data_IF_381301386726
#
_entry.id   IF_381301386726
#
_cell.length_a   1.000
_cell.length_b   1.000
_cell.length_c   1.000
_cell.angle_alpha   90.00
_cell.angle_beta   90.00
_cell.angle_gamma   90.00
#
_symmetry.space_group_name_H-M   'P 1'
#
loop_
_entity.id
_entity.type
_entity.pdbx_description
1 polymer ?
#
# COMPACT_ATOMS: atom_id res chain seq x y z
N UNK A 1 16.42 9.75 1.42
CA UNK A 1 17.84 8.60 1.40
C UNK A 1 18.92 9.63 0.54
N UNK A 2 18.79 10.12 -0.63
CA UNK A 2 19.99 10.38 -1.43
C UNK A 2 20.80 11.69 -0.43
N UNK A 3 20.55 12.41 0.38
CA UNK A 3 21.19 13.51 0.88
C UNK A 3 21.74 13.48 2.25
N UNK A 4 20.36 12.75 3.19
CA UNK A 4 20.86 12.36 4.72
C UNK A 4 20.35 11.35 4.60
N UNK A 5 21.77 10.06 4.88
CA UNK A 5 20.69 8.67 4.92
C UNK A 5 20.43 8.31 6.43
N UNK A 6 21.12 8.89 6.75
CA UNK A 6 21.43 8.66 8.78
C UNK A 6 19.78 8.57 9.18
N UNK A 7 19.16 10.04 8.48
CA UNK A 7 17.72 10.40 8.74
C UNK A 7 16.74 9.59 8.25
N UNK A 8 17.12 9.07 6.92
CA UNK A 8 15.96 8.03 6.58
C UNK A 8 15.94 6.97 7.10
N UNK A 9 17.59 6.86 7.88
CA UNK A 9 17.52 5.69 8.91
C UNK A 9 16.76 5.15 9.93
N UNK A 10 16.64 7.01 10.37
CA UNK A 10 15.88 6.77 11.83
C UNK A 10 14.39 6.91 11.60
N UNK A 11 13.76 7.30 10.53
CA UNK A 11 12.17 7.44 9.89
C UNK A 11 11.97 5.90 9.56
N UNK A 12 12.90 4.99 8.65
CA UNK A 12 12.56 3.76 9.33
C UNK A 12 12.36 3.02 10.44
N UNK A 13 13.24 3.55 11.34
CA UNK A 13 13.76 2.70 12.68
C UNK A 13 12.52 3.02 13.55
N UNK A 14 11.67 4.23 13.10
CA UNK A 14 10.32 4.31 13.79
C UNK A 14 9.51 3.48 14.08
N UNK A 15 9.69 3.66 12.15
CA UNK A 15 8.19 2.24 11.45
C UNK A 15 9.08 1.09 12.16
N UNK A 16 9.98 0.47 12.78
CA UNK A 16 10.19 -0.74 12.93
C UNK A 16 9.68 -0.82 14.43
N UNK A 17 10.12 -0.17 15.43
CA UNK A 17 9.74 0.26 16.59
C UNK A 17 8.19 0.15 16.45
N UNK A 18 7.34 0.36 15.98
CA UNK A 18 5.49 0.26 16.09
C UNK A 18 5.36 -0.94 15.02
N UNK A 19 6.30 -2.08 14.52
CA UNK A 19 5.91 -3.21 14.08
C UNK A 19 5.13 -3.61 14.66
N UNK A 20 5.06 -4.28 16.39
CA UNK A 20 4.34 -4.68 16.39
C UNK A 20 2.82 -4.32 16.92
N UNK A 21 2.50 -2.78 17.10
CA UNK A 21 1.12 -2.55 16.88
C UNK A 21 0.46 -2.36 15.40
N UNK A 22 1.42 -2.19 14.68
CA UNK A 22 1.16 -3.05 12.97
C UNK A 22 0.22 -4.26 13.08
N UNK A 23 1.19 -5.10 13.45
CA UNK A 23 0.54 -6.54 13.98
C UNK A 23 -0.79 -6.33 14.71
N UNK A 24 -1.21 -5.90 16.03
CA UNK A 24 -2.30 -5.67 16.86
C UNK A 24 -3.58 -4.95 15.44
N UNK A 25 -3.11 -4.21 14.45
CA UNK A 25 -3.92 -3.67 13.72
C UNK A 25 -4.28 -4.37 12.54
N UNK A 26 -3.34 -5.20 12.11
CA UNK A 26 -3.96 -6.33 11.28
C UNK A 26 -4.70 -7.31 11.85
N UNK A 27 -4.24 -7.86 13.17
CA UNK A 27 -4.81 -9.08 14.00
C UNK A 27 -6.48 -8.29 14.37
N UNK A 28 -6.79 -7.18 14.98
CA UNK A 28 -7.77 -6.51 14.90
C UNK A 28 -8.95 -6.08 14.18
N UNK A 29 -8.47 -6.18 12.54
CA UNK A 29 -9.07 -6.67 11.25
C UNK A 29 -9.32 -8.04 10.28
N UNK A 30 -8.77 -9.41 11.25
CA UNK A 30 -8.76 -10.27 10.99
C UNK A 30 -8.23 -10.89 9.94
N UNK A 31 -6.60 -10.36 9.77
CA UNK A 31 -5.70 -10.11 8.60
C UNK A 31 -4.59 -10.73 9.74
N UNK A 32 -3.30 -10.90 8.80
CA UNK A 32 -2.10 -11.26 9.24
C UNK A 32 -1.21 -10.60 9.28
N UNK A 33 -0.08 -10.71 9.43
CA UNK A 33 1.05 -10.09 9.57
C UNK A 33 1.04 -8.31 10.22
N UNK A 34 1.75 -7.48 9.47
CA UNK A 34 2.20 -6.19 9.93
C UNK A 34 1.03 -5.36 8.98
N UNK A 35 -0.09 -4.68 9.42
CA UNK A 35 -0.81 -3.34 8.75
C UNK A 35 -0.46 -2.10 8.84
N UNK A 36 0.51 -1.53 8.72
CA UNK A 36 0.71 0.30 8.93
C UNK A 36 -0.32 0.98 9.32
N UNK A 37 -0.39 2.12 10.21
CA UNK A 37 -1.84 2.58 10.25
C UNK A 37 -1.53 3.66 8.65
N UNK A 38 -2.68 4.15 8.96
CA UNK A 38 -3.01 5.32 7.87
C UNK A 38 -2.08 6.48 8.07
N UNK A 39 -2.89 7.29 9.14
CA UNK A 39 -2.39 8.15 10.21
C UNK A 39 -1.42 7.18 11.28
N UNK A 40 -0.09 7.90 11.88
CA UNK A 40 0.47 7.33 12.94
C UNK A 40 1.23 8.47 13.66
N UNK A 41 1.24 8.70 15.00
CA UNK A 41 1.68 9.36 16.33
C UNK A 41 2.50 8.73 16.63
N UNK A 42 2.94 8.72 18.06
CA UNK A 42 3.88 8.23 19.20
C UNK A 42 3.90 7.03 19.30
N UNK A 43 2.45 6.20 19.34
CA UNK A 43 3.23 4.58 19.91
C UNK A 43 2.20 3.88 18.86
N UNK A 44 2.41 4.13 17.59
CA UNK A 44 2.06 3.05 16.21
C UNK A 44 0.75 2.85 16.06
N UNK A 45 -0.53 3.41 16.93
CA UNK A 45 -1.61 3.02 16.95
C UNK A 45 -2.29 3.94 15.41
N UNK A 46 -3.46 3.86 15.21
CA UNK A 46 -4.35 4.25 14.25
C UNK A 46 -4.87 5.07 14.51
N UNK A 47 -4.86 6.59 14.09
CA UNK A 47 -4.87 7.99 14.85
C UNK A 47 -5.71 8.73 13.60
N UNK A 48 -5.95 8.28 12.76
CA UNK A 48 -6.97 8.67 11.66
C UNK A 48 -8.38 9.20 12.04
N UNK A 49 -8.84 10.60 12.10
CA UNK A 49 -10.11 11.08 12.73
C UNK A 49 -10.86 10.16 12.19
N UNK A 50 -12.14 9.75 12.17
CA UNK A 50 -13.20 9.21 12.23
C UNK A 50 -13.85 10.49 11.52
N UNK A 51 -14.17 11.81 11.63
CA UNK A 51 -14.92 12.96 10.94
C UNK A 51 -13.80 13.63 10.68
N UNK A 52 -14.43 14.35 9.65
CA UNK A 52 -13.88 15.63 9.06
C UNK A 52 -15.26 16.66 7.87
N UNK A 53 -14.40 18.32 9.08
CA UNK A 53 -15.83 18.95 8.51
C UNK A 53 -15.17 19.57 7.40
N UNK A 54 -15.64 19.31 6.29
CA UNK A 54 -15.77 20.06 4.88
C UNK A 54 -15.97 21.77 4.85
N UNK A 55 -15.45 22.40 3.83
CA UNK A 55 -14.99 23.83 3.57
C UNK A 55 -16.34 24.09 3.31
N UNK A 56 -17.63 23.11 2.98
CA UNK A 56 -18.86 23.49 3.12
C UNK A 56 -19.61 23.63 4.24
N UNK A 57 -18.98 23.24 5.49
CA UNK A 57 -19.32 23.03 6.51
C UNK A 57 -20.36 21.33 6.81
N UNK A 58 -19.73 20.66 5.67
CA UNK A 58 -20.76 19.52 6.15
C UNK A 58 -19.61 18.51 6.42
N UNK A 59 -20.01 17.61 7.81
CA UNK A 59 -19.76 16.57 8.24
C UNK A 59 -19.51 15.20 8.04
N UNK A 60 -18.64 14.67 7.44
CA UNK A 60 -18.27 13.71 6.36
C UNK A 60 -17.11 12.65 7.44
N UNK A 61 -17.50 11.41 7.56
CA UNK A 61 -16.86 9.96 7.97
C UNK A 61 -15.35 9.68 6.52
N UNK A 62 -14.75 9.75 7.23
CA UNK A 62 -13.23 9.43 6.85
C UNK A 62 -13.06 7.85 7.13
N UNK A 63 -12.94 7.19 5.91
CA UNK A 63 -12.51 6.08 5.94
C UNK A 63 -11.01 5.60 5.52
N UNK A 64 -9.92 6.45 5.07
CA UNK A 64 -8.97 5.99 4.96
C UNK A 64 -8.61 5.34 6.14
N UNK A 65 -8.36 5.48 7.29
CA UNK A 65 -7.85 4.32 8.08
C UNK A 65 -7.98 3.35 8.58
N UNK A 66 -9.44 2.84 7.65
CA UNK A 66 -9.98 1.68 7.34
C UNK A 66 -9.42 0.64 6.02
N UNK A 67 -9.39 1.95 4.95
CA UNK A 67 -9.88 0.81 3.69
C UNK A 67 -8.46 1.40 2.94
N UNK A 68 -7.92 2.49 3.10
CA UNK A 68 -6.23 3.01 2.64
C UNK A 68 -4.84 2.26 2.76
N UNK A 69 -5.14 0.63 2.66
CA UNK A 69 -3.88 -0.26 3.09
C UNK A 69 -2.83 -0.12 2.77
N UNK A 70 -2.60 0.56 1.45
CA UNK A 70 -1.19 0.99 0.45
C UNK A 70 -0.33 1.49 1.31
N UNK A 71 -0.57 2.05 2.27
CA UNK A 71 0.44 2.73 2.71
C UNK A 71 1.69 1.51 3.69
N UNK A 72 0.61 0.56 4.23
CA UNK A 72 1.67 -0.74 4.13
C UNK A 72 2.84 -1.05 3.24
N UNK A 73 2.55 -1.01 2.15
CA UNK A 73 3.37 -1.45 0.66
C UNK A 73 4.18 -0.04 0.62
N UNK A 74 3.68 0.81 0.56
CA UNK A 74 4.97 2.07 0.63
C UNK A 74 6.12 1.65 1.69
N UNK A 75 5.61 1.74 2.91
CA UNK A 75 6.61 1.37 4.01
C UNK A 75 7.77 0.45 3.65
N UNK A 76 7.26 -0.79 2.95
CA UNK A 76 7.90 -1.78 2.83
C UNK A 76 8.97 -1.17 1.53
N UNK A 77 8.29 -0.15 0.58
CA UNK A 77 8.86 0.47 -0.98
C UNK A 77 10.13 1.18 -0.25
N UNK A 78 9.93 2.66 0.80
CA UNK A 78 10.86 3.24 1.31
C UNK A 78 11.75 2.16 1.88
N UNK A 79 11.57 1.05 2.87
CA UNK A 79 12.61 0.56 2.85
C UNK A 79 13.42 -0.56 1.99
N UNK A 80 12.71 -0.54 1.20
CA UNK A 80 13.55 -1.38 0.15
C UNK A 80 14.67 -0.25 -0.96
N UNK A 81 13.97 1.12 -1.14
CA UNK A 81 14.56 2.03 -1.63
C UNK A 81 15.59 2.60 -0.87
N UNK A 82 15.94 2.46 0.31
CA UNK A 82 16.56 2.94 1.44
C UNK A 82 17.60 2.13 1.36
N UNK A 83 17.49 0.46 1.40
CA UNK A 83 18.57 -0.49 1.07
C UNK A 83 19.24 -0.80 -0.08
N UNK A 84 18.09 -0.52 -1.44
CA UNK A 84 19.12 -0.40 -2.57
C UNK A 84 20.13 1.04 -3.24
N UNK A 85 19.84 1.66 -2.04
CA UNK A 85 21.05 2.93 -2.48
C UNK A 85 21.71 3.06 -1.19
N UNK A 86 21.87 2.56 0.06
CA UNK A 86 22.71 2.83 0.77
C UNK A 86 23.73 1.51 1.14
N UNK A 87 22.77 0.13 0.68
CA UNK A 87 23.79 -1.21 0.81
C UNK A 87 23.83 -1.54 2.44
N UNK A 88 23.16 -0.94 2.84
CA UNK A 88 23.09 -1.31 4.94
C UNK A 88 22.12 -2.24 5.33
N UNK A 89 23.07 -3.41 5.19
CA UNK A 89 22.73 -4.91 5.04
C UNK A 89 22.64 -5.11 7.07
N UNK A 90 23.62 -4.37 7.32
CA UNK A 90 23.30 -4.61 9.05
C UNK A 90 21.65 -3.87 9.50
N UNK A 91 21.22 -3.12 9.16
CA UNK A 91 20.09 -2.59 8.91
C UNK A 91 19.11 -3.46 8.84
N UNK A 92 18.93 -4.02 7.32
CA UNK A 92 18.34 -4.86 6.73
C UNK A 92 18.39 -6.36 7.53
N UNK A 93 19.60 -6.57 8.18
CA UNK A 93 19.35 -7.50 9.18
C UNK A 93 18.74 -7.43 10.74
N UNK A 94 18.59 -6.24 11.18
CA UNK A 94 18.06 -5.87 11.84
C UNK A 94 16.85 -5.25 12.48
N UNK A 95 16.34 -4.52 11.08
CA UNK A 95 15.25 -4.48 11.28
C UNK A 95 14.43 -4.94 10.06
N UNK A 96 14.83 -4.80 8.83
CA UNK A 96 13.86 -4.53 7.24
C UNK A 96 13.64 -5.71 6.87
N UNK A 97 13.90 -7.04 6.87
CA UNK A 97 14.20 -8.32 6.75
C UNK A 97 12.72 -8.99 7.46
N UNK A 98 12.59 -8.44 8.75
CA UNK A 98 11.53 -8.27 9.67
C UNK A 98 9.85 -7.76 9.04
N UNK A 99 9.94 -6.24 9.18
CA UNK A 99 9.10 -5.26 8.02
C UNK A 99 8.74 -5.68 6.69
N UNK A 100 9.53 -6.12 5.96
CA UNK A 100 9.11 -6.85 4.73
C UNK A 100 8.76 -8.18 4.57
N UNK A 101 8.74 -9.17 5.55
CA UNK A 101 7.94 -10.47 5.53
C UNK A 101 6.54 -10.10 6.19
N UNK A 102 6.94 -9.30 7.01
CA UNK A 102 5.17 -9.32 8.04
C UNK A 102 4.27 -8.60 6.97
N UNK A 103 4.78 -7.69 6.48
CA UNK A 103 3.99 -6.66 5.18
C UNK A 103 3.89 -7.61 4.45
N UNK A 104 4.63 -8.48 3.77
CA UNK A 104 4.13 -9.46 3.01
C UNK A 104 3.41 -10.40 3.38
N UNK A 105 3.30 -10.85 4.53
CA UNK A 105 2.31 -11.48 5.28
C UNK A 105 0.68 -10.86 5.17
N UNK A 106 0.65 -9.76 5.65
CA UNK A 106 -0.24 -8.97 5.47
C UNK A 106 -1.36 -8.59 4.24
N UNK A 107 -0.32 -8.79 3.25
CA UNK A 107 -0.64 -8.66 2.09
C UNK A 107 -1.62 -9.74 1.20
N UNK A 108 -0.87 -11.02 1.82
CA UNK A 108 -1.37 -11.98 1.72
C UNK A 108 -2.22 -12.47 2.04
N UNK A 109 -2.53 -12.13 3.24
CA UNK A 109 -3.83 -12.35 4.02
C UNK A 109 -5.02 -11.64 3.59
N UNK A 110 -5.01 -10.18 3.27
CA UNK A 110 -5.94 -9.50 2.82
C UNK A 110 -6.54 -9.76 1.51
N UNK A 111 -5.65 -10.33 0.46
CA UNK A 111 -5.92 -10.68 -0.96
C UNK A 111 -7.36 -11.86 -0.71
N UNK A 112 -8.55 -11.66 -1.63
CA UNK A 112 -9.87 -12.91 -1.57
C UNK A 112 -9.44 -13.49 -2.73
N UNK A 113 -9.39 -14.81 -2.63
CA UNK A 113 -9.36 -15.49 -3.57
C UNK A 113 -11.08 -15.77 -4.48
N UNK A 114 -11.29 -15.00 -5.83
CA UNK A 114 -12.34 -15.23 -6.53
C UNK A 114 -12.09 -16.93 -7.61
N UNK A 115 -12.97 -17.69 -6.80
CA UNK A 115 -12.97 -18.82 -7.68
C UNK A 115 -13.43 -19.36 -8.96
N UNK A 116 -14.43 -18.32 -9.46
CA UNK A 116 -15.00 -18.01 -10.89
C UNK A 116 -13.77 -17.46 -11.70
N UNK A 117 -13.32 -16.63 -11.50
CA UNK A 117 -12.07 -15.71 -12.11
C UNK A 117 -10.92 -16.72 -12.21
N UNK A 118 -10.51 -17.53 -10.82
CA UNK A 118 -9.68 -18.05 -10.78
C UNK A 118 -8.44 -16.83 -10.34
N UNK A 119 -8.33 -16.02 -9.79
CA UNK A 119 -7.58 -14.85 -9.48
C UNK A 119 -8.01 -14.18 -8.43
N UNK A 120 -6.58 -13.46 -7.75
CA UNK A 120 -7.06 -13.21 -6.28
C UNK A 120 -7.14 -11.70 -6.26
N UNK A 121 -8.25 -10.93 -5.24
CA UNK A 121 -8.96 -9.78 -5.98
C UNK A 121 -8.15 -8.90 -4.03
N UNK A 122 -8.10 -7.65 -4.23
CA UNK A 122 -8.37 -6.55 -3.09
C UNK A 122 -9.20 -5.64 -3.31
N UNK A 123 -10.75 -5.97 -2.78
CA UNK A 123 -11.52 -5.55 -2.55
C UNK A 123 -12.03 -4.34 -1.53
N UNK A 124 -12.76 -3.68 -1.66
CA UNK A 124 -13.05 -2.31 -0.56
C UNK A 124 -12.15 -1.74 -0.11
N UNK A 125 -11.52 -1.02 -0.77
CA UNK A 125 -10.32 -0.31 -0.65
C UNK A 125 -10.45 0.88 -1.25
N UNK A 126 -9.67 2.08 -0.19
CA UNK A 126 -9.51 3.14 -1.02
C UNK A 126 -7.85 3.39 -1.27
N UNK A 127 -7.21 3.92 -2.77
CA UNK A 127 -5.98 4.01 -3.28
C UNK A 127 -5.64 5.57 -3.36
N UNK A 128 -4.35 5.33 -3.83
CA UNK A 128 -3.88 7.43 -3.62
C UNK A 128 -4.66 8.23 -4.33
N UNK A 129 -6.07 7.96 -4.72
CA UNK A 129 -6.70 8.64 -5.33
C UNK A 129 -7.81 8.95 -3.91
N UNK A 130 -7.99 9.77 -2.98
CA UNK A 130 -8.93 9.65 -2.06
C UNK A 130 -10.10 10.16 -2.18
N UNK A 131 -10.43 10.45 -3.13
CA UNK A 131 -12.07 11.08 -4.07
C UNK A 131 -12.82 9.35 -4.30
N UNK A 132 -12.44 8.60 -4.90
CA UNK A 132 -12.67 7.33 -4.86
C UNK A 132 -12.61 6.17 -3.66
N UNK A 133 -13.71 6.08 -2.56
CA UNK A 133 -14.01 5.24 -1.94
C UNK A 133 -14.46 3.83 -1.97
N UNK A 134 -14.29 2.85 -1.58
CA UNK A 134 -15.04 1.74 -1.41
C UNK A 134 -14.91 0.79 -2.78
N UNK A 135 -13.88 0.94 -3.52
CA UNK A 135 -13.17 0.67 -4.85
C UNK A 135 -12.84 -0.79 -5.05
N UNK A 136 -12.73 -1.58 -6.24
CA UNK A 136 -12.64 -2.56 -6.26
C UNK A 136 -10.90 -2.85 -7.17
N UNK A 137 -10.04 -3.79 -6.67
CA UNK A 137 -8.70 -3.63 -7.75
C UNK A 137 -8.48 -2.77 -7.95
N UNK A 138 -8.43 -1.98 -7.12
CA UNK A 138 -7.04 -0.55 -7.48
C UNK A 138 -5.87 -0.85 -7.86
N UNK A 139 -5.39 -0.61 -9.30
CA UNK A 139 -4.16 -0.72 -9.61
C UNK A 139 -3.44 0.10 -9.04
N UNK A 140 -3.18 0.36 -8.52
CA UNK A 140 -1.85 0.70 -7.74
C UNK A 140 -1.75 0.03 -6.43
N UNK A 141 -2.63 -0.06 -5.40
CA UNK A 141 -2.62 -0.85 -4.68
C UNK A 141 -2.35 -2.52 -4.87
N UNK A 142 -2.85 -2.83 -6.16
CA UNK A 142 -2.40 -4.01 -6.28
C UNK A 142 -1.45 -4.58 -6.92
N UNK A 143 -0.21 -3.44 -7.68
CA UNK A 143 0.70 -3.67 -8.20
C UNK A 143 1.79 -3.10 -6.85
N UNK A 144 1.42 -2.67 -5.89
CA UNK A 144 2.00 -2.65 -4.73
C UNK A 144 2.34 -3.59 -3.73
N UNK A 145 1.19 -4.27 -3.92
CA UNK A 145 1.15 -5.41 -2.98
C UNK A 145 1.59 -6.93 -3.19
N UNK A 146 1.52 -6.99 -4.54
CA UNK A 146 1.86 -7.81 -5.63
C UNK A 146 4.28 -7.36 -5.31
N UNK A 147 4.55 -7.03 -5.64
CA UNK A 147 5.53 -5.81 -5.75
C UNK A 147 6.06 -6.39 -4.02
N UNK A 148 5.48 -6.03 -2.78
CA UNK A 148 5.86 -6.33 -1.57
C UNK A 148 6.11 -7.81 -1.46
N UNK A 149 5.29 -8.83 -2.00
CA UNK A 149 5.20 -10.35 -1.80
C UNK A 149 6.41 -10.91 -2.49
N UNK A 150 6.42 -9.76 -4.28
CA UNK A 150 7.73 -10.53 -4.54
C UNK A 150 8.81 -10.42 -4.05
N UNK A 151 9.47 -9.25 -3.38
CA UNK A 151 10.34 -8.13 -2.94
C UNK A 151 10.92 -8.22 -1.46
N UNK A 152 9.81 -8.87 -0.80
CA UNK A 152 10.31 -9.81 0.64
C UNK A 152 10.53 -11.50 0.29
N UNK A 153 9.85 -12.13 -0.87
CA UNK A 153 10.48 -13.08 -0.86
C UNK A 153 12.04 -12.98 -1.36
N UNK A 154 12.42 -12.32 -2.31
CA UNK A 154 13.43 -12.39 -3.05
C UNK A 154 14.28 -11.73 -2.09
N UNK A 155 14.29 -11.04 -1.29
CA UNK A 155 15.06 -10.70 0.16
C UNK A 155 15.82 -11.38 1.03
N UNK A 156 14.25 -12.23 1.19
CA UNK A 156 14.86 -13.58 2.08
C UNK A 156 15.48 -14.47 1.82
N UNK A 157 15.36 -14.63 0.20
CA UNK A 157 16.54 -15.63 -0.45
C UNK A 157 17.91 -15.14 -0.70
N UNK A 158 18.11 -14.08 -1.28
CA UNK A 158 19.06 -13.24 -1.20
C UNK A 158 20.42 -12.80 0.17
N UNK A 159 19.52 -12.51 1.67
CA UNK A 159 20.01 -12.44 2.68
C UNK A 159 20.69 -14.13 3.23
N UNK A 160 19.75 -14.84 3.38
CA UNK A 160 19.97 -16.23 3.70
C UNK A 160 20.90 -16.81 2.68
N UNK A 161 21.59 -16.65 1.54
CA UNK A 161 22.52 -16.75 0.83
C UNK A 161 24.24 -16.26 1.77
N UNK A 162 24.12 -15.12 2.10
CA UNK A 162 25.30 -14.66 2.85
C UNK A 162 25.25 -14.57 4.49
N UNK A 163 23.79 -15.12 5.16
CA UNK A 163 23.60 -14.18 6.93
C UNK A 163 22.44 -15.24 6.87
N UNK A 164 23.17 -16.67 6.42
CA UNK A 164 21.99 -17.81 6.57
C UNK A 164 21.61 -17.64 8.80
N UNK A 165 22.28 -17.25 9.95
CA UNK A 165 21.78 -17.47 10.67
C UNK A 165 21.21 -16.37 11.67
N UNK A 166 21.40 -15.39 10.70
CA UNK A 166 20.57 -13.99 11.26
C UNK A 166 19.24 -13.74 10.60
N UNK A 167 19.36 -14.32 9.20
CA UNK A 167 17.61 -14.77 8.50
C UNK A 167 17.08 -15.66 9.71
N UNK A 168 17.64 -17.32 10.00
CA UNK A 168 17.19 -17.52 10.61
C UNK A 168 16.88 -17.42 11.89
N UNK A 169 17.13 -16.27 12.37
CA UNK A 169 16.85 -15.54 13.72
C UNK A 169 15.21 -14.88 13.31
N UNK A 170 15.46 -14.28 12.45
CA UNK A 170 14.27 -13.49 12.26
C UNK A 170 13.40 -14.40 11.88
N UNK A 171 13.66 -15.60 11.06
CA UNK A 171 12.17 -16.59 10.47
C UNK A 171 12.01 -16.94 11.89
N UNK A 172 12.95 -17.22 12.90
CA UNK A 172 11.91 -17.70 14.29
C UNK A 172 11.49 -16.75 14.89
N UNK A 173 11.42 -15.66 15.04
CA UNK A 173 11.41 -14.50 15.60
C UNK A 173 9.74 -14.14 15.26
N UNK A 174 9.43 -14.06 13.99
CA UNK A 174 8.36 -14.16 13.53
C UNK A 174 7.61 -15.43 12.90
N UNK A 175 7.93 -16.30 13.70
CA UNK A 175 7.47 -17.80 13.24
C UNK A 175 7.02 -18.04 11.95
N UNK A 176 8.05 -18.14 10.67
CA UNK A 176 7.92 -17.54 9.49
C UNK A 176 8.13 -19.16 8.99
N UNK A 177 7.03 -19.61 8.01
CA UNK A 177 6.40 -20.99 7.58
C UNK A 177 7.10 -20.81 6.08
N UNK A 178 7.86 -21.77 5.64
CA UNK A 178 8.18 -21.83 4.71
C UNK A 178 7.14 -21.97 3.31
N UNK A 179 5.79 -22.54 3.94
CA UNK A 179 4.40 -22.91 2.82
C UNK A 179 4.02 -20.97 2.81
N UNK A 180 4.44 -19.94 3.43
CA UNK A 180 4.09 -18.92 3.13
C UNK A 180 4.22 -18.54 1.65
N UNK A 181 5.93 -18.91 1.31
CA UNK A 181 6.32 -18.38 0.38
C UNK A 181 6.06 -19.04 -0.81
N UNK A 182 5.35 -20.25 -0.89
CA UNK A 182 4.63 -20.66 -1.78
C UNK A 182 3.48 -19.94 -1.83
N UNK A 183 2.79 -19.81 -1.28
CA UNK A 183 1.37 -19.20 -1.16
C UNK A 183 1.67 -17.80 -1.99
N UNK A 184 2.76 -16.88 -1.46
CA UNK A 184 3.08 -15.77 -1.47
C UNK A 184 3.40 -15.27 -3.15
N UNK A 185 3.58 -16.68 -3.48
CA UNK A 185 4.13 -16.87 -5.20
C UNK A 185 3.04 -17.20 -6.02
N UNK A 186 2.30 -17.73 -5.25
CA UNK A 186 0.81 -18.24 -6.68
C UNK A 186 -0.10 -17.00 -6.29
N UNK A 187 -0.35 -16.31 -5.02
CA UNK A 187 -1.23 -14.88 -5.38
C UNK A 187 -0.55 -13.95 -5.84
N UNK A 188 1.24 -13.57 -5.91
CA UNK A 188 1.51 -12.63 -6.90
C UNK A 188 1.44 -13.20 -8.34
N UNK A 189 1.14 -14.14 -8.70
CA UNK A 189 0.86 -14.45 -10.18
C UNK A 189 -0.28 -14.42 -10.68
N UNK A 190 -1.31 -14.60 -9.82
CA UNK A 190 -2.74 -14.47 -10.43
C UNK A 190 -3.33 -13.39 -9.41
N UNK A 191 -2.77 -12.17 -9.20
CA UNK A 191 -3.69 -11.16 -8.68
C UNK A 191 -4.58 -10.35 -9.74
N UNK A 192 -5.45 -10.22 -9.80
CA UNK A 192 -6.70 -8.90 -10.56
C UNK A 192 -5.39 -8.30 -11.27
N UNK A 193 -5.13 -8.40 -11.91
CA UNK A 193 -3.74 -7.62 -13.06
C UNK A 193 -4.13 -6.12 -13.41
N UNK A 194 -3.18 -5.28 -13.04
CA UNK A 194 -3.28 -3.74 -13.48
C UNK A 194 -2.62 -4.04 -15.24
N UNK A 195 -3.07 -4.90 -15.71
CA UNK A 195 -2.69 -5.31 -17.18
C UNK A 195 -3.42 -4.19 -18.40
N UNK A 196 -2.91 -3.39 -18.99
CA UNK A 196 -3.46 -2.70 -19.86
C UNK A 196 -5.12 -3.14 -20.31
N UNK A 197 -6.09 -2.27 -20.35
CA UNK A 197 -7.48 -2.76 -20.48
C UNK A 197 -7.90 -3.01 -21.98
N UNK A 198 -7.47 -1.44 -22.70
CA UNK A 198 -7.25 -1.43 -23.79
C UNK A 198 -6.13 0.15 -24.29
N UNK A 199 -5.31 -0.44 -25.79
CA UNK A 199 -4.50 0.61 -25.96
C UNK A 199 -3.28 0.77 -25.07
N UNK A 200 -3.23 0.14 -24.12
CA UNK A 200 -1.99 0.17 -23.48
C UNK A 200 -2.18 0.72 -21.71
N UNK A 201 -3.91 1.34 -21.64
CA UNK A 201 -4.48 1.96 -20.58
C UNK A 201 -4.57 0.90 -19.25
N UNK A 202 -3.69 1.43 -18.01
CA UNK A 202 -4.48 0.82 -17.02
C UNK A 202 -5.73 1.25 -16.70
N UNK A 203 -6.41 0.70 -16.32
CA UNK A 203 -7.94 1.03 -15.49
C UNK A 203 -7.39 1.33 -14.24
N UNK A 204 -8.11 3.08 -13.68
CA UNK A 204 -7.54 2.80 -12.54
C UNK A 204 -8.13 1.89 -11.46
N UNK A 205 -9.33 1.47 -11.05
CA UNK A 205 -9.69 0.14 -10.54
C UNK A 205 -11.17 0.07 -11.07
N UNK A 206 -11.59 -1.41 -10.80
CA UNK A 206 -12.62 -2.09 -11.55
C UNK A 206 -13.69 -1.18 -12.01
N UNK A 207 -14.24 -0.62 -13.05
CA UNK A 207 -15.30 0.42 -13.68
C UNK A 207 -14.76 1.87 -13.46
N UNK A 208 -14.02 2.34 -13.12
CA UNK A 208 -13.40 3.59 -13.48
C UNK A 208 -13.96 4.23 -14.95
N UNK A 209 -13.25 3.82 -16.17
CA UNK A 209 -13.71 4.07 -16.95
C UNK A 209 -14.99 3.95 -17.98
N UNK A 210 -15.75 3.44 -16.87
CA UNK A 210 -17.38 3.26 -16.87
C UNK A 210 -17.93 4.78 -16.29
N UNK A 211 -17.10 5.47 -15.68
CA UNK A 211 -17.51 6.69 -14.37
C UNK A 211 -18.15 7.31 -15.51
N UNK A 212 -18.46 8.82 -14.99
CA UNK A 212 -18.65 10.05 -15.85
C UNK A 212 -17.58 10.94 -16.41
N UNK A 213 -17.17 10.65 -17.74
CA UNK A 213 -15.80 11.83 -18.09
C UNK A 213 -16.11 13.33 -17.57
N UNK A 214 -14.77 13.99 -17.21
CA UNK A 214 -15.21 15.37 -16.22
C UNK A 214 -13.37 16.02 -16.64
N UNK A 215 -13.66 16.50 -18.08
CA UNK A 215 -12.41 16.89 -18.00
C UNK A 215 -12.24 18.30 -17.12
N UNK A 216 -10.83 18.27 -16.69
CA UNK A 216 -10.59 19.91 -15.98
C UNK A 216 -10.44 20.93 -17.09
N UNK A 217 -11.07 22.17 -17.09
CA UNK A 217 -11.07 23.13 -17.73
C UNK A 217 -10.85 24.51 -17.26
N UNK A 218 -10.64 25.07 -16.31
CA UNK A 218 -10.41 25.44 -15.43
C UNK A 218 -9.06 25.27 -14.55
N UNK A 219 -8.39 26.45 -14.11
CA UNK A 219 -7.22 26.35 -12.94
C UNK A 219 -7.85 27.97 -12.35
N UNK A 220 -7.19 27.97 -11.23
CA UNK A 220 -7.13 29.71 -10.28
C UNK A 220 -5.77 30.17 -10.63
N UNK A 221 -6.09 31.18 -10.16
CA UNK A 221 -4.89 32.35 -10.33
C UNK A 221 -3.22 31.78 -9.79
N UNK A 222 -3.32 30.82 -9.45
CA UNK A 222 -1.95 30.00 -8.94
C UNK A 222 -1.82 28.90 -9.63
N UNK A 223 -2.72 28.51 -10.84
CA UNK A 223 -2.60 27.36 -11.37
C UNK A 223 -2.93 25.78 -10.99
N UNK A 224 -3.77 26.20 -9.65
CA UNK A 224 -4.32 25.19 -9.47
C UNK A 224 -5.90 24.58 -9.69
N UNK A 225 -6.02 22.95 -10.43
CA UNK A 225 -7.34 23.41 -10.94
C UNK A 225 -8.26 22.99 -10.19
N UNK A 226 -9.48 24.17 -10.92
CA UNK A 226 -10.43 24.15 -9.95
C UNK A 226 -11.53 22.83 -10.18
N UNK A 227 -12.31 22.51 -8.97
CA UNK A 227 -13.44 21.74 -9.08
C UNK A 227 -14.51 22.41 -10.37
N UNK A 228 -15.03 21.34 -11.30
CA UNK A 228 -15.98 21.41 -12.26
C UNK A 228 -17.13 22.76 -11.31
N UNK A 229 -18.00 23.29 -12.74
CA UNK A 229 -18.76 24.24 -11.88
C UNK A 229 -20.04 23.47 -11.23
N UNK A 230 -20.02 23.88 -10.03
CA UNK A 230 -21.74 23.22 -9.64
C UNK A 230 -21.33 21.52 -8.61
N UNK A 231 -19.91 21.61 -8.93
CA UNK A 231 -19.08 20.58 -8.55
C UNK A 231 -18.72 20.26 -6.51
N UNK A 232 -19.14 19.06 -5.64
CA UNK A 232 -18.27 19.24 -4.08
C UNK A 232 -17.72 17.59 -4.68
N UNK A 233 -16.08 17.80 -3.44
CA UNK A 233 -15.79 16.80 -3.45
C UNK A 233 -16.42 15.27 -3.16
N UNK A 234 -17.94 15.12 -2.20
CA UNK A 234 -18.88 14.44 -2.35
C UNK A 234 -19.06 13.67 -3.88
N UNK A 235 -19.35 14.62 -5.05
CA UNK A 235 -19.42 14.02 -5.91
C UNK A 235 -18.82 13.22 -6.89
N UNK A 236 -17.04 13.55 -6.28
CA UNK A 236 -15.84 12.89 -7.34
C UNK A 236 -15.96 11.58 -7.80
N UNK A 237 -16.60 10.64 -6.03
CA UNK A 237 -16.54 9.24 -6.58
C UNK A 237 -17.49 8.84 -7.55
N UNK A 238 -18.53 9.63 -8.42
CA UNK A 238 -19.50 9.36 -9.14
C UNK A 238 -18.38 9.50 -10.74
N UNK A 239 -17.46 10.07 -10.99
CA UNK A 239 -16.89 10.66 -11.78
C UNK A 239 -15.34 10.05 -12.68
N UNK A 240 -14.55 10.87 -13.66
CA UNK A 240 -13.60 10.40 -14.19
C UNK A 240 -12.34 11.01 -13.46
N UNK A 241 -12.69 12.14 -12.24
CA UNK A 241 -12.02 13.50 -11.50
C UNK A 241 -11.12 12.74 -10.49
N UNK A 242 -10.07 12.97 -10.29
CA UNK A 242 -8.93 12.29 -9.56
C UNK A 242 -8.41 13.42 -8.47
N UNK A 243 -8.07 12.86 -7.34
CA UNK A 243 -7.30 14.10 -6.26
C UNK A 243 -5.97 13.96 -6.34
N UNK A 244 -5.20 12.82 -6.81
CA UNK A 244 -3.87 13.25 -6.99
C UNK A 244 -3.34 11.99 -8.00
N UNK A 245 -1.82 11.93 -8.67
CA UNK A 245 -1.26 11.07 -9.19
C UNK A 245 -1.66 10.18 -8.86
N UNK A 246 -0.96 9.10 -8.95
CA UNK A 246 -1.07 7.17 -9.19
C UNK A 246 -0.64 6.47 -9.96
N UNK A 247 0.58 6.92 -10.38
CA UNK A 247 1.40 6.46 -10.95
C UNK A 247 1.40 6.27 -12.57
N UNK A 248 2.69 6.94 -13.03
CA UNK A 248 2.86 6.15 -14.61
C UNK A 248 3.60 5.44 -14.64
N UNK A 249 3.26 3.86 -14.80
CA UNK A 249 4.35 2.94 -15.38
C UNK A 249 4.65 3.08 -16.32
N UNK A 250 5.32 3.49 -16.84
CA UNK A 250 6.23 3.55 -18.49
C UNK A 250 6.26 1.88 -18.85
N UNK A 251 6.10 1.28 -19.62
CA UNK A 251 5.95 0.04 -19.86
C UNK A 251 7.65 -0.34 -19.72
#
# INVERSE_FOLDING_TARGET
IYTHQSIARHLLRYRYQQLNDARKIALGKDYKGAMFPWESARDGQETTPAWHKDLDGTIKHIETGNLEHHITADVAYGLWNYHIVTGDIDFMLECGLEMMLETARFWASRMEYNPKKKIYEINNVIGPDEFHENVNNNAFTNAMAKWNLQAAAWLYKNLRRNFPVEVMAVKRKISLKLEEFARWNKISQSIANTAPVCRGLIEQFQGFLRKRNLPIRESDKSGISAFPKGMRAADMNGTQFIKQAKGEFRP
#
